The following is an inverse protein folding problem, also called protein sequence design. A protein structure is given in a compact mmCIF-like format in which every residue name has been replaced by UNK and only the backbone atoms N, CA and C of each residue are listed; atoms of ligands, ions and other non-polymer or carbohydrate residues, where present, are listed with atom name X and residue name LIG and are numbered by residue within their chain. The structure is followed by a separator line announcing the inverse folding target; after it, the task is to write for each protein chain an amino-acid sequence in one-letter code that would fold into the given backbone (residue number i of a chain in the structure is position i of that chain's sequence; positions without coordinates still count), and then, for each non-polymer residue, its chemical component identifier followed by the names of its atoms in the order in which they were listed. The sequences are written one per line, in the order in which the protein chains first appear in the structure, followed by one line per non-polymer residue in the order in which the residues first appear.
data_IF_303883659071
#
_entry.id   IF_303883659071
#
_cell.length_a   1.000
_cell.length_b   1.000
_cell.length_c   1.000
_cell.angle_alpha   90.00
_cell.angle_beta   90.00
_cell.angle_gamma   90.00
#
_symmetry.space_group_name_H-M   'P 1'
#
loop_
_entity.id
_entity.type
_entity.pdbx_description
1 polymer ?
#
# COMPACT_ATOMS: atom_id res chain seq x y z
N UNK A 1 -5.11 -0.63 -14.51
CA UNK A 1 -6.02 0.35 -13.06
C UNK A 1 -5.14 1.23 -12.49
N UNK A 2 -5.82 1.97 -11.63
CA UNK A 2 -5.39 3.32 -11.24
C UNK A 2 -4.98 2.41 -9.94
N UNK A 3 -3.99 3.52 -8.83
CA UNK A 3 -3.74 2.92 -7.59
C UNK A 3 -5.24 3.31 -6.74
N UNK A 4 -5.78 4.24 -7.02
CA UNK A 4 -7.54 4.61 -6.49
C UNK A 4 -8.37 3.49 -6.53
N UNK A 5 -8.42 3.28 -7.98
CA UNK A 5 -9.02 1.86 -8.07
C UNK A 5 -8.93 0.33 -7.58
N UNK A 6 -7.17 -0.17 -7.76
CA UNK A 6 -6.92 -1.02 -6.87
C UNK A 6 -7.03 -1.16 -5.21
N UNK A 7 -7.11 0.35 -4.84
CA UNK A 7 -7.34 0.17 -3.01
C UNK A 7 -8.85 0.02 -3.06
N UNK A 8 -9.73 0.47 -4.26
CA UNK A 8 -11.43 0.15 -3.37
C UNK A 8 -11.77 -1.13 -3.57
N UNK A 9 -10.64 -1.84 -4.70
CA UNK A 9 -10.96 -3.32 -4.41
C UNK A 9 -10.78 -4.42 -3.75
N UNK A 10 -9.13 -4.03 -3.52
CA UNK A 10 -8.84 -4.65 -2.32
C UNK A 10 -9.39 -4.29 -0.79
N UNK A 11 -9.55 -3.02 -0.62
CA UNK A 11 -10.31 -2.99 0.73
C UNK A 11 -11.45 -3.79 0.76
N UNK A 12 -12.57 -3.89 -0.20
CA UNK A 12 -13.64 -4.59 -0.22
C UNK A 12 -13.20 -6.22 -0.36
N UNK A 13 -12.76 -6.42 -0.60
CA UNK A 13 -12.10 -8.13 -0.61
C UNK A 13 -11.61 -8.13 0.50
N UNK A 14 -10.66 -7.60 1.28
CA UNK A 14 -10.02 -7.55 2.55
C UNK A 14 -11.30 -7.52 3.65
N UNK A 15 -12.07 -6.89 3.21
CA UNK A 15 -13.18 -6.50 4.51
C UNK A 15 -13.87 -7.63 4.36
N UNK A 16 -14.40 -9.03 3.07
CA UNK A 16 -15.58 -9.78 2.77
C UNK A 16 -14.32 -11.29 3.87
N UNK A 17 -12.77 -10.92 3.38
CA UNK A 17 -11.99 -12.01 4.00
C UNK A 17 -12.05 -11.63 5.94
N UNK A 18 -12.64 -10.97 6.02
CA UNK A 18 -12.80 -10.73 7.75
C UNK A 18 -11.67 -9.84 8.11
N UNK A 19 -11.51 -9.00 7.68
CA UNK A 19 -10.02 -8.26 8.18
C UNK A 19 -11.13 -7.68 9.05
N UNK A 20 -10.71 -7.40 10.60
CA UNK A 20 -10.90 -5.72 11.31
C UNK A 20 -11.06 -4.52 10.67
N UNK A 21 -11.85 -3.96 10.89
CA UNK A 21 -11.96 -2.40 10.95
C UNK A 21 -10.52 -1.69 10.82
N UNK A 22 -10.17 -2.06 12.46
CA UNK A 22 -8.52 -1.66 12.98
C UNK A 22 -7.53 -2.04 11.62
N UNK A 23 -7.47 -3.02 11.49
CA UNK A 23 -6.62 -3.46 10.37
C UNK A 23 -6.72 -2.59 9.08
N UNK A 24 -7.97 -2.63 8.61
CA UNK A 24 -8.03 -2.02 6.91
C UNK A 24 -8.18 -0.68 7.64
N UNK A 25 -8.08 -0.29 8.67
CA UNK A 25 -7.95 1.82 9.29
C UNK A 25 -6.19 1.91 8.57
N UNK A 26 -5.98 0.95 8.93
CA UNK A 26 -3.89 1.01 9.13
C UNK A 26 -3.58 0.58 7.99
N UNK A 27 -3.90 -0.03 6.76
CA UNK A 27 -4.00 -0.25 5.24
C UNK A 27 -4.46 0.83 4.60
N UNK A 28 -5.95 1.50 4.98
CA UNK A 28 -5.99 2.91 4.60
C UNK A 28 -5.26 4.43 4.57
N UNK A 29 -4.38 3.99 5.83
CA UNK A 29 -3.19 5.15 6.11
C UNK A 29 -2.21 5.61 5.43
N UNK A 30 -1.57 3.41 5.00
CA UNK A 30 -0.48 3.76 4.02
C UNK A 30 -0.87 3.83 3.07
N UNK A 31 -2.10 3.70 2.25
CA UNK A 31 -2.25 3.87 1.28
C UNK A 31 -2.40 5.21 0.94
N UNK A 32 -2.67 5.96 1.64
CA UNK A 32 -2.82 7.50 1.58
C UNK A 32 -1.34 8.02 1.64
N UNK A 33 -0.85 7.58 2.17
CA UNK A 33 1.08 7.80 2.11
C UNK A 33 1.17 7.63 0.93
N UNK A 34 0.63 6.42 0.05
CA UNK A 34 1.66 5.89 -1.46
C UNK A 34 0.75 6.74 -1.95
N UNK A 35 -0.36 7.24 -2.40
CA UNK A 35 -0.80 7.94 -2.88
C UNK A 35 -0.70 9.31 -3.26
N UNK A 36 -0.37 9.75 -1.94
CA UNK A 36 0.52 11.21 -1.79
C UNK A 36 2.11 11.60 -2.23
N UNK A 37 2.76 10.27 -2.34
CA UNK A 37 4.01 10.11 -2.97
C UNK A 37 3.98 9.99 -4.57
N UNK A 38 3.26 9.08 -4.72
CA UNK A 38 2.60 8.61 -6.25
C UNK A 38 1.79 9.23 -7.07
N UNK A 39 0.95 10.04 -6.16
CA UNK A 39 -0.59 10.41 -7.04
C UNK A 39 -0.74 9.47 -7.20
N UNK A 40 -2.35 9.47 -8.22
CA UNK A 40 -2.85 8.26 -8.55
C UNK A 40 -2.53 7.53 -10.05
N UNK A 41 -0.89 6.90 -9.84
CA UNK A 41 -0.50 6.40 -10.84
C UNK A 41 -1.17 4.97 -11.37
N UNK A 42 -1.22 4.55 -12.20
CA UNK A 42 -1.33 3.37 -12.91
C UNK A 42 -0.61 2.14 -12.16
N UNK A 43 -1.42 1.41 -11.77
CA UNK A 43 -0.76 0.03 -10.93
C UNK A 43 0.83 -0.56 -12.24
N UNK A 44 -0.01 -0.75 -13.16
CA UNK A 44 1.11 -1.05 -14.77
C UNK A 44 2.77 -0.15 -14.22
N UNK A 45 2.51 0.80 -13.89
CA UNK A 45 3.36 1.67 -14.01
C UNK A 45 4.33 1.52 -12.31
N UNK A 46 3.58 1.65 -11.37
CA UNK A 46 4.18 0.95 -9.81
C UNK A 46 5.14 -0.17 -9.79
N UNK A 47 6.46 0.31 -10.13
CA UNK A 47 7.46 -0.68 -10.26
C UNK A 47 8.16 -1.28 -8.55
N UNK A 48 8.86 -2.39 -8.74
CA UNK A 48 9.30 -3.13 -7.41
C UNK A 48 10.42 -1.78 -6.96
N UNK A 49 10.87 -1.39 -8.37
CA UNK A 49 11.88 -0.44 -7.97
C UNK A 49 11.55 0.94 -7.34
N UNK A 50 10.28 1.53 -8.09
CA UNK A 50 9.66 2.52 -7.99
C UNK A 50 8.82 2.39 -5.94
N UNK A 51 9.10 1.50 -6.08
CA UNK A 51 8.49 0.94 -4.48
C UNK A 51 9.63 0.60 -3.32
N UNK A 52 10.81 0.13 -3.65
CA UNK A 52 12.06 0.74 -3.03
C UNK A 52 12.25 1.99 -2.76
N UNK A 53 12.26 2.81 -3.74
CA UNK A 53 13.00 4.21 -3.57
C UNK A 53 11.62 4.63 -2.69
N UNK A 54 10.72 4.75 -2.70
CA UNK A 54 9.49 5.20 -1.81
C UNK A 54 10.05 4.99 0.13
N UNK A 55 10.01 3.30 -0.11
CA UNK A 55 10.29 2.45 0.56
C UNK A 55 11.80 3.31 1.93
N UNK A 56 12.86 3.58 0.96
CA UNK A 56 14.23 4.18 1.48
C UNK A 56 14.31 5.85 1.64
N UNK A 57 12.88 6.34 1.07
CA UNK A 57 13.00 7.94 1.23
C UNK A 57 11.92 7.82 2.86
N UNK A 58 10.93 6.99 2.66
CA UNK A 58 9.96 7.65 3.97
C UNK A 58 10.50 6.65 4.54
N UNK A 59 11.38 5.42 4.98
CA UNK A 59 12.50 5.26 5.82
C UNK A 59 13.08 6.20 6.65
N UNK A 60 13.59 6.83 6.06
CA UNK A 60 14.68 7.81 6.88
C UNK A 60 14.39 8.08 8.26
N UNK A 61 12.80 8.29 8.32
CA UNK A 61 12.47 9.30 9.57
C UNK A 61 11.84 7.75 10.86
N UNK A 62 11.57 6.90 10.10
CA UNK A 62 10.87 5.92 10.62
C UNK A 62 11.42 4.87 11.47
N UNK A 63 10.67 4.88 12.12
CA UNK A 63 11.42 3.60 13.15
C UNK A 63 11.27 2.05 12.43
N UNK A 64 11.83 1.26 13.07
CA UNK A 64 12.37 0.35 12.62
C UNK A 64 10.42 -0.63 12.18
N UNK A 65 9.77 -0.72 13.55
CA UNK A 65 8.30 -0.89 13.71
C UNK A 65 7.72 -0.43 12.52
N UNK A 66 7.65 0.58 12.54
CA UNK A 66 6.88 1.66 11.69
C UNK A 66 7.16 1.17 10.10
N UNK A 67 8.21 1.33 9.62
CA UNK A 67 8.70 0.71 8.25
C UNK A 67 8.23 -0.71 7.79
N UNK A 68 8.38 -1.44 9.05
CA UNK A 68 7.49 -2.54 8.96
C UNK A 68 6.23 -2.70 8.70
N UNK A 69 5.18 -2.35 9.27
CA UNK A 69 4.08 -2.21 8.77
C UNK A 69 3.74 -1.49 7.30
N UNK A 70 4.71 -1.04 6.67
CA UNK A 70 4.60 0.09 5.33
C UNK A 70 4.93 -1.17 4.81
N UNK A 71 6.19 -1.78 4.70
CA UNK A 71 6.31 -2.46 3.69
C UNK A 71 5.43 -3.89 4.00
N UNK A 72 4.71 -4.48 4.62
CA UNK A 72 3.63 -5.42 4.96
C UNK A 72 2.65 -4.95 3.86
N UNK A 73 2.21 -3.37 4.75
CA UNK A 73 1.00 -3.30 3.39
C UNK A 73 1.18 -3.00 2.40
N UNK A 74 2.12 -2.62 1.67
CA UNK A 74 2.80 -2.25 -0.06
C UNK A 74 2.38 -3.72 -0.70
N UNK A 75 3.60 -5.13 0.24
CA UNK A 75 3.25 -6.13 -0.35
C UNK A 75 2.24 -6.92 -0.61
N UNK A 76 1.29 -6.73 0.45
CA UNK A 76 0.13 -7.33 0.62
C UNK A 76 -0.74 -6.50 -0.84
N UNK A 77 -0.47 -5.08 -1.14
CA UNK A 77 -1.62 -4.71 -2.07
C UNK A 77 -0.85 -5.29 -2.92
N UNK A 78 0.52 -5.05 -3.82
CA UNK A 78 1.25 -5.48 -4.69
C UNK A 78 0.81 -6.78 -5.14
N UNK A 79 1.29 -7.30 -4.08
CA UNK A 79 0.63 -9.28 -4.75
C UNK A 79 -0.76 -9.12 -5.07
N UNK A 80 -1.54 -8.59 -4.28
CA UNK A 80 -3.02 -8.67 -4.73
C UNK A 80 -3.37 -8.53 -6.02
N UNK A 81 -2.55 -7.16 -6.37
CA UNK A 81 -3.06 -6.55 -8.33
C UNK A 81 -2.65 -7.39 -8.73
N UNK A 82 -0.93 -8.43 -8.62
CA UNK A 82 -0.61 -9.12 -9.54
C UNK A 82 -0.70 -10.67 -9.72
N UNK A 83 -1.28 -10.67 -8.74
CA UNK A 83 -2.09 -12.34 -8.73
C UNK A 83 -3.25 -12.39 -9.63
#
# INVERSE_FOLDING_TARGET
MLLSEAWKKFQLDKKIEGYSPLILKTYCFQYNLLLRFFGDIDMNELTTEKLKEYLIQAGEHLKPSSLGHRVRCIKSLFKWTHD
#
